data_IF_271280616532
#
_entry.id   IF_271280616532
#
_cell.length_a   1.000
_cell.length_b   1.000
_cell.length_c   1.000
_cell.angle_alpha   90.00
_cell.angle_beta   90.00
_cell.angle_gamma   90.00
#
_symmetry.space_group_name_H-M   'P 1'
#
loop_
_entity.id
_entity.type
_entity.pdbx_description
1 polymer ?
#
# COMPACT_ATOMS: atom_id res chain seq x y z
N UNK A 1 16.81 30.62 7.15
CA UNK A 1 16.48 30.61 8.69
C UNK A 1 17.69 29.88 9.66
N UNK A 2 17.79 28.34 9.65
CA UNK A 2 18.54 28.31 10.83
C UNK A 2 20.48 28.50 10.86
N UNK A 3 20.94 29.16 9.79
CA UNK A 3 21.95 29.59 9.37
C UNK A 3 22.19 31.42 9.86
N UNK A 4 21.12 31.89 9.70
CA UNK A 4 20.69 33.43 10.28
C UNK A 4 20.39 33.68 12.21
N UNK A 5 19.30 32.61 12.55
CA UNK A 5 19.29 32.48 13.83
C UNK A 5 20.22 31.69 14.90
N UNK A 6 21.09 30.64 14.57
CA UNK A 6 21.87 30.03 14.80
C UNK A 6 23.26 29.45 14.22
N UNK A 7 23.75 30.29 13.58
CA UNK A 7 25.10 30.49 12.61
C UNK A 7 25.96 29.81 13.21
N UNK A 8 26.04 29.25 14.36
CA UNK A 8 27.15 28.70 15.69
C UNK A 8 26.91 27.18 15.49
N UNK A 9 25.51 26.78 14.92
CA UNK A 9 24.60 25.37 15.42
C UNK A 9 25.28 24.77 14.10
N UNK A 10 26.47 23.28 14.54
CA UNK A 10 26.49 22.38 13.41
C UNK A 10 25.08 21.63 13.16
N UNK A 11 24.67 21.51 11.98
CA UNK A 11 23.63 20.56 11.44
C UNK A 11 23.97 19.63 9.70
N UNK A 12 23.71 18.59 9.87
CA UNK A 12 23.51 18.24 8.67
C UNK A 12 21.95 17.24 8.12
N UNK A 13 21.06 17.42 8.73
CA UNK A 13 19.59 17.61 8.46
C UNK A 13 18.78 18.60 9.39
N UNK A 14 17.23 18.40 8.75
CA UNK A 14 16.40 19.42 9.22
C UNK A 14 15.44 18.26 8.63
N UNK A 15 14.69 18.53 10.53
CA UNK A 15 12.78 18.33 10.43
C UNK A 15 12.34 18.98 10.74
N UNK A 16 11.14 19.16 9.69
CA UNK A 16 9.65 20.11 10.18
C UNK A 16 8.51 19.38 10.41
N UNK A 17 8.22 19.50 11.93
CA UNK A 17 6.81 19.13 12.48
C UNK A 17 5.96 20.21 12.46
N UNK A 18 4.82 19.35 12.64
CA UNK A 18 3.61 20.07 12.55
C UNK A 18 2.81 19.49 13.57
N UNK A 19 2.25 19.73 14.50
CA UNK A 19 1.66 19.35 15.45
C UNK A 19 1.91 17.59 16.12
N UNK A 20 3.18 17.77 16.31
CA UNK A 20 3.56 16.20 16.13
C UNK A 20 3.88 16.44 17.98
N UNK A 21 3.21 15.28 18.71
CA UNK A 21 4.11 15.36 20.09
C UNK A 21 4.55 14.14 20.46
N UNK A 22 6.00 13.56 20.77
CA UNK A 22 6.45 12.60 20.92
C UNK A 22 6.70 12.49 22.09
N UNK A 23 6.74 10.77 22.33
CA UNK A 23 6.74 9.93 23.59
C UNK A 23 8.20 10.38 24.27
N UNK A 24 8.46 9.99 24.96
CA UNK A 24 9.79 9.93 25.70
C UNK A 24 10.51 8.93 25.18
N UNK A 25 11.80 9.08 24.25
CA UNK A 25 12.54 8.65 23.50
C UNK A 25 14.20 9.16 23.14
N UNK A 26 15.08 8.68 22.87
CA UNK A 26 16.18 9.25 22.15
C UNK A 26 16.40 8.79 21.09
N UNK A 27 17.01 9.97 19.91
CA UNK A 27 17.62 9.79 18.94
C UNK A 27 18.91 9.60 18.65
N UNK A 28 19.09 7.87 18.71
CA UNK A 28 19.72 6.87 18.67
C UNK A 28 20.80 7.06 17.68
N UNK A 29 20.23 7.71 16.08
CA UNK A 29 20.55 7.38 15.11
C UNK A 29 21.33 9.11 14.75
N UNK A 30 21.15 10.09 15.72
CA UNK A 30 21.84 10.91 15.75
C UNK A 30 23.71 11.04 16.41
N UNK A 31 24.52 11.78 15.86
CA UNK A 31 25.97 12.32 16.12
C UNK A 31 25.83 12.26 17.63
N UNK A 32 26.50 11.58 18.44
CA UNK A 32 26.52 11.42 20.13
C UNK A 32 27.00 12.09 20.25
N UNK A 33 28.31 13.16 19.57
CA UNK A 33 28.77 13.92 20.41
C UNK A 33 28.01 15.50 19.92
N UNK A 34 27.34 15.18 18.89
CA UNK A 34 26.27 16.29 18.94
C UNK A 34 25.07 17.55 19.52
N UNK A 35 24.77 17.93 18.91
CA UNK A 35 23.67 18.62 19.72
C UNK A 35 22.21 18.92 18.63
N UNK A 36 20.96 18.84 18.97
CA UNK A 36 19.72 19.37 18.38
C UNK A 36 19.18 20.39 18.69
N UNK A 37 19.22 21.41 18.03
CA UNK A 37 18.11 22.59 17.74
C UNK A 37 16.99 22.48 17.58
N UNK A 38 15.93 22.56 18.41
CA UNK A 38 14.44 23.10 17.81
C UNK A 38 14.17 24.38 18.01
N UNK A 39 13.29 25.03 17.28
CA UNK A 39 12.82 26.15 16.73
C UNK A 39 12.10 26.67 16.22
N UNK A 40 11.11 28.05 17.41
CA UNK A 40 9.43 27.44 17.07
C UNK A 40 9.57 28.46 15.76
N UNK A 41 8.58 28.55 14.66
CA UNK A 41 7.78 28.94 13.71
C UNK A 41 7.03 29.21 13.46
N UNK A 42 5.92 28.67 14.50
CA UNK A 42 4.71 29.23 14.74
C UNK A 42 4.11 29.96 16.26
N UNK A 43 3.41 30.76 16.37
CA UNK A 43 3.11 31.08 18.13
C UNK A 43 2.11 30.11 18.23
N UNK A 44 2.62 29.75 19.12
CA UNK A 44 1.69 28.25 20.26
C UNK A 44 1.97 28.69 21.96
N UNK A 45 1.06 29.00 22.67
CA UNK A 45 1.39 28.49 24.05
C UNK A 45 2.13 27.30 24.89
N UNK A 46 2.98 27.30 25.52
CA UNK A 46 3.70 25.91 25.99
C UNK A 46 3.96 25.25 24.83
N UNK A 47 3.93 23.69 25.07
CA UNK A 47 4.86 23.18 24.28
C UNK A 47 6.05 22.68 23.73
N UNK A 48 6.99 23.18 25.27
CA UNK A 48 8.31 23.15 25.38
C UNK A 48 8.87 21.52 24.92
N UNK A 49 9.80 21.17 25.63
CA UNK A 49 10.53 19.80 25.66
C UNK A 49 10.99 19.78 26.87
N UNK A 50 10.31 18.24 27.31
CA UNK A 50 11.09 17.58 28.57
C UNK A 50 12.39 16.96 28.04
N UNK A 51 13.62 17.03 29.03
CA UNK A 51 14.49 16.36 28.96
C UNK A 51 15.01 15.67 30.08
N UNK A 52 15.57 14.29 30.37
CA UNK A 52 15.89 13.78 31.57
C UNK A 52 17.02 14.35 31.68
N UNK A 53 17.27 14.51 32.96
CA UNK A 53 18.23 15.44 34.03
C UNK A 53 17.68 14.65 35.66
N UNK A 54 18.40 14.45 36.34
CA UNK A 54 18.47 13.76 37.73
C UNK A 54 17.80 14.42 38.48
N UNK A 55 18.80 15.99 38.35
CA UNK A 55 18.54 17.34 39.48
C UNK A 55 17.39 18.08 38.68
N UNK A 56 16.25 17.47 38.09
CA UNK A 56 15.27 18.45 37.15
C UNK A 56 13.75 17.96 38.53
N UNK A 57 13.04 19.03 37.80
CA UNK A 57 11.69 19.02 38.71
C UNK A 57 10.23 18.83 38.15
N UNK A 58 10.58 18.01 36.91
CA UNK A 58 9.56 17.49 36.30
C UNK A 58 9.69 15.67 35.82
N UNK A 59 8.60 14.98 36.06
CA UNK A 59 8.39 13.47 36.22
C UNK A 59 7.97 13.12 34.80
N UNK A 60 8.68 12.08 34.14
CA UNK A 60 7.89 11.26 33.16
C UNK A 60 7.83 9.64 33.75
N UNK A 61 6.72 9.27 33.42
CA UNK A 61 6.53 7.74 33.06
C UNK A 61 7.37 7.21 32.41
N UNK A 62 8.41 6.43 32.07
CA UNK A 62 9.34 5.76 30.66
C UNK A 62 9.33 4.51 31.35
N UNK A 63 9.21 2.99 30.31
CA UNK A 63 8.89 1.72 30.44
C UNK A 63 8.14 1.68 32.03
N UNK A 64 7.65 2.13 32.37
CA UNK A 64 7.30 1.78 34.19
C UNK A 64 7.98 2.59 35.48
N UNK A 65 8.93 2.88 34.64
CA UNK A 65 9.74 3.73 35.90
C UNK A 65 9.93 5.47 35.96
N UNK A 66 9.66 5.84 37.23
CA UNK A 66 9.90 7.29 37.21
C UNK A 66 11.03 8.25 36.69
N UNK A 67 11.41 9.12 35.80
CA UNK A 67 12.31 9.31 35.78
C UNK A 67 12.23 11.27 35.55
N UNK A 68 12.75 11.65 36.30
CA UNK A 68 13.11 12.92 36.55
C UNK A 68 13.80 14.08 35.19
N UNK A 69 13.45 14.97 35.11
CA UNK A 69 13.81 15.69 34.11
C UNK A 69 13.52 17.38 34.11
N UNK A 70 13.99 18.10 33.06
CA UNK A 70 13.86 19.11 33.13
C UNK A 70 13.17 19.83 31.89
N UNK A 71 11.93 20.65 31.62
CA UNK A 71 11.45 21.29 30.94
C UNK A 71 11.81 22.45 30.00
N UNK A 72 12.70 22.02 29.17
CA UNK A 72 12.87 23.40 28.44
C UNK A 72 11.53 24.29 27.81
N UNK A 73 12.07 25.76 27.57
CA UNK A 73 10.60 26.28 26.62
C UNK A 73 11.58 27.20 25.60
N UNK A 74 10.65 27.86 25.06
CA UNK A 74 10.99 28.58 23.63
C UNK A 74 11.33 29.95 24.10
N UNK A 75 11.86 30.50 25.73
CA UNK A 75 11.72 31.65 26.00
C UNK A 75 13.06 32.37 25.43
N UNK A 76 13.78 31.76 24.83
CA UNK A 76 15.42 32.28 24.31
C UNK A 76 14.78 31.84 22.60
N UNK A 77 13.97 31.66 22.08
CA UNK A 77 13.82 31.72 20.89
C UNK A 77 14.20 30.02 19.95
N UNK A 78 14.64 29.18 20.82
CA UNK A 78 15.30 27.54 20.53
C UNK A 78 15.46 27.12 21.63
N UNK A 79 15.30 25.78 21.85
CA UNK A 79 15.73 24.87 22.27
C UNK A 79 16.56 24.12 22.04
N UNK A 80 17.98 24.13 22.90
CA UNK A 80 18.86 23.34 22.58
C UNK A 80 19.65 21.93 23.63
N UNK A 81 19.65 20.59 22.57
CA UNK A 81 19.64 19.75 23.86
C UNK A 81 20.40 17.83 22.91
N UNK A 82 21.12 17.26 24.10
CA UNK A 82 21.85 16.38 23.56
C UNK A 82 20.99 15.44 23.29
N UNK A 83 21.09 14.55 22.02
CA UNK A 83 19.91 13.66 21.49
C UNK A 83 20.21 12.53 21.68
N UNK A 84 21.29 11.84 22.84
CA UNK A 84 20.98 10.81 23.45
C UNK A 84 20.57 11.57 24.76
N UNK A 85 20.33 11.84 25.15
CA UNK A 85 19.37 12.46 26.86
C UNK A 85 17.91 11.87 26.49
N UNK A 86 17.29 11.22 27.25
CA UNK A 86 15.70 10.98 27.01
C UNK A 86 15.22 12.31 26.90
N UNK A 87 14.27 12.54 25.68
CA UNK A 87 13.22 13.75 26.00
C UNK A 87 11.75 12.80 24.92
N UNK A 88 10.92 14.12 25.41
CA UNK A 88 9.50 14.13 24.84
C UNK A 88 9.23 15.39 25.03
N UNK A 89 7.90 15.58 23.92
CA UNK A 89 7.19 16.77 23.85
C UNK A 89 6.21 17.44 24.84
N UNK A 90 6.10 18.01 25.48
CA UNK A 90 5.49 18.92 26.45
C UNK A 90 4.27 19.64 25.54
N UNK A 91 2.80 19.07 26.31
CA UNK A 91 1.13 19.56 25.79
C UNK A 91 1.72 20.97 25.32
N UNK A 92 0.65 21.56 24.35
CA UNK A 92 0.54 22.96 24.20
C UNK A 92 -0.90 23.07 23.51
N UNK A 93 -0.89 24.39 23.69
CA UNK A 93 -2.08 24.76 23.07
C UNK A 93 -1.90 25.64 21.53
N UNK A 94 -2.46 25.86 20.52
CA UNK A 94 -2.78 26.37 19.26
C UNK A 94 -1.72 25.64 18.32
N UNK A 95 -1.11 26.36 17.42
CA UNK A 95 -0.55 25.43 15.72
C UNK A 95 1.05 25.18 16.10
N UNK A 96 1.19 24.03 16.94
CA UNK A 96 2.88 23.71 17.16
C UNK A 96 3.99 23.41 15.76
N UNK A 97 4.06 24.62 15.28
CA UNK A 97 4.79 24.13 14.20
C UNK A 97 6.47 24.24 14.43
N UNK A 98 7.43 23.61 14.36
CA UNK A 98 8.94 23.57 14.85
C UNK A 98 9.58 23.11 13.96
N UNK A 99 11.23 23.99 13.69
CA UNK A 99 12.19 23.19 13.32
C UNK A 99 12.93 22.86 13.71
N UNK A 100 13.65 21.11 13.90
CA UNK A 100 14.27 20.78 14.33
C UNK A 100 15.76 20.76 13.40
N UNK A 101 16.94 20.97 13.79
CA UNK A 101 18.30 21.08 13.10
C UNK A 101 18.74 19.90 14.24
N UNK A 102 19.74 19.20 13.52
CA UNK A 102 20.08 17.88 14.04
C UNK A 102 21.35 17.53 12.89
N UNK A 103 21.95 16.80 13.46
CA UNK A 103 23.53 15.76 12.73
C UNK A 103 23.35 14.66 12.99
N UNK A 104 22.69 13.55 11.51
CA UNK A 104 22.50 12.31 11.48
C UNK A 104 24.17 11.74 11.73
N UNK A 105 24.39 10.31 11.99
CA UNK A 105 26.04 9.77 12.22
C UNK A 105 26.40 9.41 11.13
N UNK A 106 26.92 9.16 10.57
CA UNK A 106 28.01 8.81 9.44
C UNK A 106 28.07 9.94 8.36
N UNK A 107 28.11 10.81 8.90
CA UNK A 107 27.92 12.14 7.92
C UNK A 107 29.39 12.34 7.08
N UNK A 108 30.71 11.51 7.22
CA UNK A 108 32.02 11.66 7.00
C UNK A 108 31.84 10.74 6.04
N UNK A 109 30.65 9.43 5.73
CA UNK A 109 30.35 8.74 4.36
C UNK A 109 29.62 9.39 3.13
N UNK A 110 29.41 10.37 3.48
CA UNK A 110 28.89 11.28 2.22
C UNK A 110 29.91 11.69 1.01
N UNK A 111 30.15 11.69 -0.04
CA UNK A 111 31.28 12.14 -0.86
C UNK A 111 30.89 13.29 -1.04
N UNK A 112 32.06 13.25 -1.79
CA UNK A 112 32.03 15.03 -1.83
C UNK A 112 31.55 15.72 -2.99
N UNK A 113 30.77 15.33 -3.57
CA UNK A 113 29.31 15.74 -4.50
C UNK A 113 28.92 15.90 -3.43
N UNK A 114 27.73 15.16 -2.62
CA UNK A 114 26.72 15.08 -2.03
C UNK A 114 27.09 16.40 -0.76
N UNK A 115 28.36 16.43 -0.31
CA UNK A 115 28.97 17.65 0.74
C UNK A 115 28.84 18.80 -0.19
N UNK A 116 29.28 18.88 -1.40
CA UNK A 116 29.52 20.43 -1.81
C UNK A 116 27.83 21.01 -1.47
N UNK A 117 26.82 20.17 -1.90
CA UNK A 117 25.41 20.70 -2.04
C UNK A 117 25.09 20.77 -1.17
N UNK A 118 25.19 20.01 0.01
CA UNK A 118 25.18 20.15 1.44
C UNK A 118 26.03 21.83 1.88
N UNK A 119 26.80 22.03 1.56
CA UNK A 119 27.54 23.33 1.98
C UNK A 119 26.88 24.57 1.03
N UNK A 120 26.61 24.67 -0.08
CA UNK A 120 26.29 25.06 -0.78
C UNK A 120 24.56 25.69 -0.32
N UNK A 121 23.65 24.76 0.16
CA UNK A 121 22.53 25.06 1.05
C UNK A 121 22.97 25.39 2.08
N UNK A 122 23.84 25.85 2.37
CA UNK A 122 24.19 26.04 3.93
C UNK A 122 24.02 25.20 5.37
N UNK A 123 24.30 23.99 5.27
CA UNK A 123 24.51 22.67 6.13
C UNK A 123 25.91 23.14 6.90
N UNK A 124 25.63 22.82 8.40
CA UNK A 124 26.74 23.36 8.85
C UNK A 124 27.83 21.81 9.29
N UNK A 125 28.73 20.92 8.32
CA UNK A 125 28.79 19.44 8.47
C UNK A 125 30.31 19.50 9.43
N UNK A 126 30.65 20.55 9.56
CA UNK A 126 31.79 20.31 10.83
C UNK A 126 31.12 20.48 12.63
N UNK A 127 31.86 19.85 13.17
CA UNK A 127 31.44 18.85 14.67
C UNK A 127 32.47 20.16 15.52
N UNK A 128 33.18 21.18 14.84
CA UNK A 128 33.94 22.20 15.23
C UNK A 128 32.98 24.07 15.38
N UNK A 129 33.13 24.08 16.22
CA UNK A 129 32.01 25.87 16.99
C UNK A 129 32.89 26.42 15.57
N UNK A 130 31.90 27.44 14.80
CA UNK A 130 32.56 28.45 13.93
C UNK A 130 31.85 29.56 14.81
N UNK A 131 33.60 30.89 15.03
CA UNK A 131 32.83 31.82 15.64
C UNK A 131 31.77 32.46 15.29
N UNK A 132 30.66 33.15 15.80
CA UNK A 132 29.12 33.82 15.58
C UNK A 132 29.83 34.89 14.52
N UNK A 133 29.28 35.17 13.25
CA UNK A 133 29.05 35.93 12.03
C UNK A 133 27.91 36.57 12.62
N UNK A 134 27.53 37.97 12.73
CA UNK A 134 26.22 38.93 12.85
C UNK A 134 25.92 38.93 11.08
N UNK A 135 25.09 38.23 10.43
CA UNK A 135 24.45 38.25 9.25
C UNK A 135 22.93 39.46 9.88
N UNK A 136 22.73 39.94 9.13
CA UNK A 136 21.77 41.14 9.07
C UNK A 136 20.48 40.42 8.54
N UNK A 137 19.63 40.41 9.86
CA UNK A 137 17.93 39.31 9.44
C UNK A 137 17.58 39.50 8.12
N UNK A 138 17.61 38.64 7.31
CA UNK A 138 16.77 38.46 6.21
C UNK A 138 14.85 38.09 6.41
N UNK A 139 14.33 39.04 5.80
CA UNK A 139 12.71 38.35 5.28
C UNK A 139 12.38 37.38 4.62
N UNK A 140 11.84 36.20 5.22
CA UNK A 140 11.38 34.91 3.99
C UNK A 140 9.67 35.30 4.73
N UNK A 141 9.17 34.67 3.53
CA UNK A 141 8.11 34.55 4.08
C UNK A 141 7.88 32.38 3.44
N UNK A 142 6.75 32.31 4.49
CA UNK A 142 6.90 30.98 4.10
C UNK A 142 5.27 30.45 4.01
N UNK A 143 4.90 30.01 3.17
CA UNK A 143 3.16 30.08 2.38
C UNK A 143 3.11 28.18 2.93
N UNK A 144 2.73 28.15 4.57
CA UNK A 144 2.13 26.80 4.62
C UNK A 144 0.51 26.36 4.11
N UNK A 145 0.37 25.48 3.54
CA UNK A 145 -0.75 25.34 3.50
C UNK A 145 -1.78 24.27 4.64
N UNK A 146 -2.71 25.24 4.94
CA UNK A 146 -3.53 24.27 6.39
C UNK A 146 -4.60 23.89 6.08
N UNK A 147 -4.54 22.26 5.93
CA UNK A 147 -5.69 21.58 5.62
C UNK A 147 -6.93 21.68 6.04
N UNK A 148 -7.27 21.96 4.92
CA UNK A 148 -8.87 21.99 5.03
C UNK A 148 -9.76 20.94 5.72
N UNK A 149 -10.32 20.63 6.66
CA UNK A 149 -11.99 20.19 7.36
C UNK A 149 -12.40 19.31 6.41
N UNK A 150 -13.14 18.62 6.22
CA UNK A 150 -14.04 17.49 5.23
C UNK A 150 -15.05 18.59 4.29
N UNK A 151 -15.60 19.15 5.44
CA UNK A 151 -16.51 19.96 5.29
C UNK A 151 -16.21 21.08 4.61
N UNK A 152 -15.13 21.60 5.03
CA UNK A 152 -15.16 22.41 4.54
C UNK A 152 -14.10 22.49 3.09
N UNK A 153 -13.89 21.37 2.82
CA UNK A 153 -13.18 20.62 1.61
C UNK A 153 -14.10 20.74 0.41
N UNK A 154 -15.73 20.25 1.01
CA UNK A 154 -16.57 19.90 0.19
C UNK A 154 -17.40 21.29 -0.10
N UNK A 155 -17.49 22.49 0.77
CA UNK A 155 -18.12 23.44 0.66
C UNK A 155 -17.22 24.34 -0.65
N UNK A 156 -15.48 24.63 -0.30
CA UNK A 156 -14.96 24.93 -1.36
C UNK A 156 -14.80 24.21 -2.81
N UNK A 157 -15.56 22.84 -2.89
CA UNK A 157 -14.93 21.84 -3.97
C UNK A 157 -16.28 22.61 -4.70
N UNK A 158 -17.64 22.53 -3.89
CA UNK A 158 -18.88 23.29 -4.96
C UNK A 158 -18.79 24.74 -5.15
N UNK A 159 -17.95 25.28 -4.82
CA UNK A 159 -18.00 26.74 -5.52
C UNK A 159 -16.79 26.83 -6.96
N UNK A 160 -16.05 25.93 -6.45
CA UNK A 160 -14.91 25.84 -7.92
C UNK A 160 -15.82 24.94 -8.72
N UNK A 161 -15.09 25.59 -9.89
CA UNK A 161 -16.24 24.90 -11.37
C UNK A 161 -14.79 23.74 -11.64
N UNK A 162 -15.42 22.53 -11.70
CA UNK A 162 -14.71 21.27 -12.37
C UNK A 162 -13.94 21.83 -13.62
N UNK A 163 -12.27 21.46 -13.86
CA UNK A 163 -11.83 21.91 -15.18
C UNK A 163 -11.90 20.77 -15.90
N UNK A 164 -12.96 20.28 -15.99
CA UNK A 164 -12.83 19.09 -17.24
C UNK A 164 -14.40 18.74 -17.18
N UNK A 165 -15.44 18.58 -18.00
CA UNK A 165 -16.53 18.42 -18.19
C UNK A 165 -16.19 16.61 -18.50
N UNK A 166 -17.33 16.27 -16.77
CA UNK A 166 -17.19 14.68 -15.92
C UNK A 166 -17.94 13.82 -17.08
N UNK A 167 -18.60 14.02 -18.44
CA UNK A 167 -19.88 13.68 -19.30
C UNK A 167 -18.62 12.87 -20.00
N UNK A 168 -17.48 13.38 -20.55
CA UNK A 168 -17.11 13.00 -21.96
C UNK A 168 -15.73 11.60 -21.03
N UNK A 169 -15.96 11.77 -19.81
CA UNK A 169 -15.23 11.14 -18.95
C UNK A 169 -15.59 9.16 -18.85
N UNK A 170 -17.21 9.20 -19.32
CA UNK A 170 -17.50 8.25 -19.80
C UNK A 170 -17.72 6.89 -20.82
N UNK A 171 -17.20 5.63 -20.42
CA UNK A 171 -17.12 4.74 -21.69
C UNK A 171 -18.58 4.64 -22.62
N UNK A 172 -18.94 4.37 -23.86
CA UNK A 172 -19.57 4.23 -24.55
C UNK A 172 -20.69 3.08 -23.77
N UNK A 173 -20.40 2.21 -22.98
CA UNK A 173 -21.12 1.03 -22.77
C UNK A 173 -21.63 1.67 -21.17
N UNK A 174 -21.07 2.65 -20.86
CA UNK A 174 -21.96 3.36 -19.77
C UNK A 174 -23.24 4.34 -20.09
N UNK A 175 -22.57 4.99 -21.22
CA UNK A 175 -23.44 5.78 -21.68
C UNK A 175 -24.88 4.84 -22.67
N UNK A 176 -24.40 4.20 -23.21
CA UNK A 176 -25.84 3.08 -23.71
C UNK A 176 -26.35 2.53 -22.68
N UNK A 177 -25.64 2.19 -21.83
CA UNK A 177 -26.75 1.78 -20.30
C UNK A 177 -27.58 3.21 -19.74
N UNK A 178 -27.34 4.18 -19.65
CA UNK A 178 -27.83 5.12 -19.11
C UNK A 178 -29.01 5.80 -19.77
N UNK A 179 -28.71 5.57 -21.51
CA UNK A 179 -29.62 5.95 -22.75
C UNK A 179 -31.28 5.12 -22.35
N UNK A 180 -30.62 3.61 -22.34
CA UNK A 180 -31.67 2.61 -22.65
C UNK A 180 -32.72 2.76 -21.16
N UNK A 181 -31.61 2.88 -20.06
CA UNK A 181 -32.59 3.32 -18.86
C UNK A 181 -33.78 4.22 -18.79
N UNK A 182 -33.37 5.19 -19.31
CA UNK A 182 -33.74 6.52 -19.62
C UNK A 182 -35.00 6.55 -21.32
N UNK A 183 -34.75 5.38 -22.26
CA UNK A 183 -35.68 5.12 -23.22
C UNK A 183 -36.50 3.74 -23.10
N UNK A 184 -36.45 3.05 -21.99
CA UNK A 184 -37.83 2.06 -21.54
C UNK A 184 -38.41 2.91 -20.32
N UNK A 185 -39.82 2.15 -20.30
CA UNK A 185 -40.40 2.32 -19.04
C UNK A 185 -39.85 1.68 -18.04
N UNK A 186 -40.35 1.57 -16.81
CA UNK A 186 -39.84 0.93 -16.06
C UNK A 186 -40.39 -0.74 -15.67
N UNK A 187 -41.56 -0.99 -16.55
CA UNK A 187 -42.42 -2.15 -16.38
C UNK A 187 -41.61 -3.17 -17.73
N UNK A 188 -41.25 -2.44 -19.00
CA UNK A 188 -40.38 -2.70 -20.38
C UNK A 188 -39.39 -3.10 -19.41
N UNK A 189 -38.29 -2.25 -18.88
CA UNK A 189 -37.09 -2.52 -18.22
C UNK A 189 -37.06 -3.72 -17.24
N UNK A 190 -38.27 -3.54 -16.66
CA UNK A 190 -38.11 -5.02 -15.85
C UNK A 190 -38.19 -6.48 -16.31
N UNK A 191 -39.53 -6.51 -17.83
CA UNK A 191 -39.21 -7.40 -18.28
C UNK A 191 -38.44 -7.81 -19.15
N UNK A 192 -37.39 -6.67 -19.47
CA UNK A 192 -36.60 -6.90 -20.45
C UNK A 192 -35.40 -7.49 -19.66
N UNK A 193 -35.25 -6.96 -18.38
CA UNK A 193 -33.97 -7.71 -17.33
C UNK A 193 -34.29 -9.08 -17.29
N UNK A 194 -35.36 -9.33 -16.47
CA UNK A 194 -36.17 -10.47 -16.19
C UNK A 194 -35.84 -11.90 -17.38
N UNK A 195 -36.18 -11.25 -18.99
CA UNK A 195 -36.08 -12.21 -19.86
C UNK A 195 -34.55 -12.66 -20.21
N UNK A 196 -33.82 -11.77 -20.14
CA UNK A 196 -32.49 -11.57 -20.05
C UNK A 196 -31.88 -12.30 -18.67
N UNK A 197 -32.57 -12.52 -18.01
CA UNK A 197 -31.96 -13.11 -16.80
C UNK A 197 -32.61 -14.41 -17.02
N UNK A 198 -34.01 -14.80 -17.61
CA UNK A 198 -33.73 -16.59 -17.70
C UNK A 198 -33.31 -16.96 -19.01
N UNK A 199 -32.84 -16.22 -20.15
CA UNK A 199 -31.81 -16.75 -21.04
C UNK A 199 -30.25 -17.26 -20.65
N UNK A 200 -30.21 -16.15 -19.53
CA UNK A 200 -28.44 -16.93 -19.20
C UNK A 200 -28.55 -18.02 -18.23
N UNK A 201 -29.83 -18.26 -17.47
CA UNK A 201 -30.28 -19.59 -16.54
C UNK A 201 -30.28 -20.49 -17.58
N UNK A 202 -31.39 -20.60 -18.81
CA UNK A 202 -31.16 -21.66 -19.58
C UNK A 202 -30.35 -21.76 -20.30
N UNK A 203 -29.15 -21.14 -21.01
CA UNK A 203 -27.81 -21.48 -21.14
C UNK A 203 -26.85 -21.70 -20.20
N UNK A 204 -26.91 -21.62 -19.12
CA UNK A 204 -26.27 -22.64 -17.99
C UNK A 204 -26.00 -23.58 -17.94
N UNK A 205 -27.62 -23.74 -17.94
CA UNK A 205 -27.90 -25.38 -17.55
C UNK A 205 -27.45 -26.36 -18.92
N UNK A 206 -27.90 -25.46 -20.00
CA UNK A 206 -27.50 -26.07 -21.30
C UNK A 206 -25.62 -26.38 -21.39
N UNK A 207 -25.16 -25.52 -20.59
CA UNK A 207 -23.89 -25.68 -20.34
C UNK A 207 -23.23 -26.81 -19.74
N UNK A 208 -23.97 -27.46 -19.08
CA UNK A 208 -23.23 -28.17 -17.32
C UNK A 208 -22.73 -29.45 -18.20
N UNK A 209 -22.90 -30.06 -19.45
CA UNK A 209 -22.41 -31.33 -19.11
C UNK A 209 -20.78 -30.82 -20.37
N UNK A 210 -20.65 -29.62 -20.71
CA UNK A 210 -19.61 -29.34 -21.61
C UNK A 210 -18.69 -28.74 -20.42
N UNK A 211 -19.17 -28.04 -19.44
CA UNK A 211 -18.19 -27.63 -18.09
C UNK A 211 -17.73 -28.50 -17.66
N UNK A 212 -18.39 -29.68 -17.14
CA UNK A 212 -17.77 -31.10 -16.23
C UNK A 212 -17.22 -31.67 -17.09
N UNK A 213 -16.92 -31.86 -18.47
CA UNK A 213 -15.87 -31.95 -19.42
C UNK A 213 -14.60 -31.21 -19.40
N UNK A 214 -14.92 -29.84 -19.74
CA UNK A 214 -13.96 -29.02 -19.74
C UNK A 214 -12.76 -29.35 -18.05
N UNK A 215 -14.06 -28.95 -16.89
CA UNK A 215 -13.19 -29.39 -15.63
C UNK A 215 -12.48 -30.75 -14.97
N UNK A 216 -12.47 -31.30 -16.07
CA UNK A 216 -12.68 -33.45 -15.81
C UNK A 216 -10.71 -32.93 -16.49
N UNK A 217 -10.78 -32.38 -17.41
CA UNK A 217 -9.50 -32.24 -18.38
C UNK A 217 -8.34 -31.09 -17.47
N UNK A 218 -8.58 -30.34 -16.41
CA UNK A 218 -7.88 -29.56 -15.83
C UNK A 218 -7.26 -30.16 -14.32
N UNK A 219 -6.33 -29.66 -14.31
CA UNK A 219 -5.26 -30.50 -12.88
C UNK A 219 -5.83 -30.32 -11.65
N UNK A 220 -5.58 -31.12 -10.45
CA UNK A 220 -6.44 -30.82 -9.60
C UNK A 220 -6.55 -29.57 -9.15
N UNK A 221 -5.41 -29.08 -8.69
CA UNK A 221 -4.75 -27.67 -8.39
C UNK A 221 -5.50 -26.60 -9.04
N UNK A 222 -5.72 -26.63 -10.21
CA UNK A 222 -6.51 -25.33 -10.54
C UNK A 222 -8.15 -25.45 -11.00
N UNK A 223 -8.64 -26.87 -10.83
CA UNK A 223 -9.70 -27.49 -10.36
C UNK A 223 -10.20 -27.28 -9.06
N UNK A 224 -9.90 -27.59 -8.31
CA UNK A 224 -9.91 -26.68 -6.36
C UNK A 224 -10.72 -25.26 -6.60
N UNK A 225 -9.98 -24.55 -7.37
CA UNK A 225 -10.14 -22.56 -7.25
C UNK A 225 -11.65 -22.64 -8.21
N UNK A 226 -11.11 -23.31 -10.05
CA UNK A 226 -12.25 -22.89 -10.73
C UNK A 226 -13.87 -23.89 -10.25
N UNK A 227 -13.54 -24.94 -9.19
CA UNK A 227 -15.03 -25.87 -9.36
C UNK A 227 -16.43 -25.14 -9.32
N UNK A 228 -16.50 -24.47 -8.76
CA UNK A 228 -17.64 -23.31 -8.31
C UNK A 228 -18.10 -22.34 -9.95
N UNK A 229 -16.86 -22.33 -10.04
CA UNK A 229 -16.92 -21.30 -11.83
C UNK A 229 -18.13 -21.97 -12.79
N UNK A 230 -18.49 -21.03 -13.51
CA UNK A 230 -19.09 -21.55 -14.62
C UNK A 230 -18.61 -20.90 -15.74
N UNK A 231 -17.64 -21.18 -16.19
CA UNK A 231 -16.25 -20.77 -17.14
C UNK A 231 -16.86 -21.21 -18.87
N UNK A 232 -18.11 -21.92 -18.90
CA UNK A 232 -18.14 -21.56 -20.61
C UNK A 232 -19.55 -20.62 -20.69
N UNK A 233 -20.35 -20.63 -19.25
CA UNK A 233 -21.09 -19.38 -19.14
C UNK A 233 -20.78 -18.31 -19.09
N UNK A 234 -19.47 -17.89 -18.61
CA UNK A 234 -18.82 -16.57 -18.63
C UNK A 234 -18.31 -16.06 -20.06
N UNK A 235 -17.62 -17.36 -21.05
CA UNK A 235 -17.57 -16.54 -22.10
C UNK A 235 -18.42 -16.62 -23.10
N UNK A 236 -19.95 -17.44 -23.14
CA UNK A 236 -21.22 -16.88 -23.34
C UNK A 236 -21.34 -15.65 -23.75
N UNK A 237 -21.64 -15.07 -22.14
CA UNK A 237 -21.44 -13.47 -21.35
C UNK A 237 -20.41 -12.46 -22.13
N UNK A 238 -19.41 -12.86 -22.40
CA UNK A 238 -18.18 -11.89 -23.27
C UNK A 238 -18.50 -11.82 -24.75
N UNK A 239 -18.70 -13.07 -25.56
CA UNK A 239 -19.23 -12.96 -26.68
C UNK A 239 -20.08 -12.56 -26.99
N UNK A 240 -21.29 -12.23 -25.94
CA UNK A 240 -22.39 -12.07 -26.63
C UNK A 240 -22.62 -10.12 -26.03
N UNK A 241 -21.49 -10.05 -24.99
CA UNK A 241 -21.47 -8.15 -24.91
C UNK A 241 -20.28 -7.95 -25.94
N UNK A 242 -19.95 -8.51 -27.04
CA UNK A 242 -18.54 -8.20 -28.05
C UNK A 242 -16.81 -7.74 -26.86
N UNK A 243 -17.15 -8.51 -26.31
CA UNK A 243 -15.73 -8.30 -25.32
C UNK A 243 -14.59 -8.15 -26.10
N UNK A 244 -13.73 -7.66 -26.31
CA UNK A 244 -12.39 -7.36 -27.23
C UNK A 244 -11.36 -8.65 -26.72
N UNK A 245 -11.78 -9.44 -25.17
CA UNK A 245 -10.62 -9.57 -25.15
C UNK A 245 -11.58 -11.36 -24.77
N UNK A 246 -11.13 -12.02 -25.89
CA UNK A 246 -11.27 -13.12 -26.01
C UNK A 246 -11.01 -14.52 -25.45
N UNK A 247 -9.65 -14.38 -25.04
CA UNK A 247 -9.08 -15.19 -24.58
C UNK A 247 -8.64 -15.08 -22.72
N UNK A 248 -9.65 -14.56 -22.28
CA UNK A 248 -9.85 -14.57 -20.82
C UNK A 248 -9.94 -15.90 -20.00
N UNK A 249 -10.97 -16.52 -21.11
CA UNK A 249 -11.78 -17.75 -20.09
C UNK A 249 -10.37 -18.47 -20.61
N UNK A 250 -9.87 -18.82 -21.74
CA UNK A 250 -8.76 -19.73 -21.85
C UNK A 250 -7.63 -19.21 -20.98
N UNK A 251 -7.15 -18.07 -20.82
CA UNK A 251 -6.28 -17.99 -19.13
C UNK A 251 -6.72 -18.16 -18.10
N UNK A 252 -7.79 -18.13 -18.21
CA UNK A 252 -8.70 -18.88 -16.51
C UNK A 252 -8.58 -20.02 -16.18
N UNK A 253 -8.46 -20.81 -17.56
CA UNK A 253 -8.41 -22.37 -17.33
C UNK A 253 -6.70 -22.78 -17.60
N UNK A 254 -5.78 -22.26 -18.24
CA UNK A 254 -4.87 -22.60 -17.82
C UNK A 254 -3.79 -21.93 -16.90
N UNK A 255 -4.58 -21.43 -16.28
CA UNK A 255 -3.89 -20.05 -14.96
C UNK A 255 -2.68 -19.59 -15.32
N UNK A 256 -2.66 -18.54 -14.35
CA UNK A 256 -1.37 -17.51 -14.28
C UNK A 256 -0.11 -17.91 -13.90
N UNK A 257 0.62 -17.05 -15.04
CA UNK A 257 2.24 -17.60 -14.56
C UNK A 257 2.34 -16.07 -13.79
N UNK A 258 3.87 -16.68 -12.58
CA UNK A 258 3.78 -15.45 -11.75
C UNK A 258 5.32 -15.29 -12.04
N UNK A 259 5.70 -15.65 -13.52
CA UNK A 259 7.10 -15.32 -14.30
C UNK A 259 7.17 -15.16 -16.11
N UNK A 260 7.56 -14.67 -16.14
CA UNK A 260 7.48 -14.49 -17.75
C UNK A 260 6.92 -13.40 -18.43
N UNK A 261 6.09 -13.90 -19.61
CA UNK A 261 5.49 -12.32 -20.13
C UNK A 261 3.94 -12.11 -19.77
N UNK A 262 3.35 -11.25 -19.17
CA UNK A 262 2.10 -11.61 -18.45
C UNK A 262 1.41 -11.63 -20.39
N UNK A 263 -0.07 -12.23 -19.95
CA UNK A 263 -0.75 -12.38 -21.32
C UNK A 263 -1.91 -10.90 -21.94
N UNK A 264 -1.58 -10.74 -23.16
CA UNK A 264 -2.04 -9.34 -23.32
C UNK A 264 -3.64 -10.01 -23.64
N UNK A 265 -4.34 -8.98 -23.18
CA UNK A 265 -5.89 -9.21 -23.42
C UNK A 265 -6.46 -8.24 -24.89
N UNK A 266 -5.15 -6.99 -25.34
CA UNK A 266 -5.74 -6.30 -26.39
C UNK A 266 -6.74 -5.45 -25.98
N UNK A 267 -7.43 -5.41 -24.96
CA UNK A 267 -8.23 -4.41 -24.29
C UNK A 267 -7.72 -3.12 -23.61
N UNK A 268 -6.45 -3.72 -22.91
CA UNK A 268 -5.93 -2.75 -22.04
C UNK A 268 -4.61 -1.87 -22.78
N UNK A 269 -4.56 0.03 -22.72
CA UNK A 269 -3.49 0.29 -22.86
C UNK A 269 -2.05 -0.03 -23.29
N UNK A 270 -1.58 -0.38 -24.35
CA UNK A 270 -0.47 -0.90 -24.69
C UNK A 270 1.10 -0.27 -23.61
N UNK A 271 1.62 -0.84 -22.97
CA UNK A 271 2.47 -0.06 -22.33
C UNK A 271 3.70 -1.29 -21.99
N UNK A 272 4.71 -1.22 -22.24
CA UNK A 272 5.77 -2.10 -22.22
C UNK A 272 6.64 -2.11 -21.38
N UNK A 273 6.87 -2.91 -20.16
CA UNK A 273 7.90 -2.83 -19.17
C UNK A 273 8.73 -4.43 -19.27
N UNK A 274 9.91 -4.21 -19.54
CA UNK A 274 10.62 -5.35 -19.76
C UNK A 274 11.22 -5.95 -18.04
N UNK A 275 11.07 -7.47 -18.16
CA UNK A 275 12.09 -7.83 -16.64
C UNK A 275 12.77 -7.52 -16.69
N UNK A 276 13.40 -7.24 -15.51
CA UNK A 276 14.90 -6.55 -14.80
C UNK A 276 15.33 -7.99 -14.89
N UNK A 277 14.95 -9.55 -14.98
CA UNK A 277 15.71 -10.54 -14.83
C UNK A 277 15.05 -11.39 -15.80
N UNK A 278 16.32 -12.05 -16.33
CA UNK A 278 15.71 -13.21 -17.08
C UNK A 278 15.19 -14.57 -16.30
N UNK A 279 14.44 -15.39 -16.70
CA UNK A 279 13.96 -16.27 -16.07
C UNK A 279 14.87 -17.32 -15.55
N UNK A 280 15.54 -18.02 -16.35
CA UNK A 280 16.83 -18.93 -16.56
C UNK A 280 18.26 -18.11 -15.35
N UNK A 281 17.93 -16.95 -15.01
CA UNK A 281 18.75 -16.40 -13.99
C UNK A 281 18.43 -16.38 -12.59
N UNK A 282 16.35 -16.27 -12.63
CA UNK A 282 16.03 -16.60 -11.25
C UNK A 282 15.71 -18.06 -10.84
N UNK A 283 16.06 -18.83 -12.00
CA UNK A 283 15.75 -20.82 -12.21
C UNK A 283 17.10 -20.51 -11.55
N UNK A 284 17.88 -20.33 -11.41
CA UNK A 284 19.82 -20.63 -11.33
C UNK A 284 20.24 -20.58 -9.96
N UNK A 285 19.93 -18.95 -9.62
CA UNK A 285 19.38 -18.47 -8.57
C UNK A 285 19.09 -19.29 -7.36
N UNK A 286 17.54 -19.64 -7.70
CA UNK A 286 16.94 -19.89 -6.85
C UNK A 286 17.20 -20.41 -5.44
N UNK A 287 17.60 -21.69 -5.64
CA UNK A 287 18.33 -22.19 -4.59
C UNK A 287 18.93 -21.57 -3.80
N UNK A 288 20.33 -20.65 -3.77
CA UNK A 288 20.83 -19.90 -2.99
C UNK A 288 19.85 -18.97 -2.30
N UNK A 289 19.24 -18.14 -2.99
CA UNK A 289 18.03 -17.50 -2.58
C UNK A 289 17.03 -18.04 -1.52
N UNK A 290 16.56 -19.15 -2.07
CA UNK A 290 15.67 -19.96 -0.90
C UNK A 290 16.26 -20.47 0.19
N UNK A 291 17.79 -20.83 0.44
CA UNK A 291 18.71 -20.89 1.61
C UNK A 291 18.60 -19.77 2.66
N UNK A 292 18.78 -19.18 1.83
CA UNK A 292 18.73 -17.25 2.43
C UNK A 292 17.54 -16.96 3.37
N UNK A 293 16.46 -16.89 2.09
CA UNK A 293 15.24 -16.75 2.93
C UNK A 293 14.91 -17.25 3.87
N UNK A 294 15.11 -19.17 4.01
CA UNK A 294 14.81 -20.07 5.35
C UNK A 294 15.84 -19.67 6.41
N UNK A 295 16.69 -18.48 6.44
CA UNK A 295 17.95 -18.94 7.56
C UNK A 295 17.72 -16.99 7.76
N UNK A 296 16.49 -16.47 7.35
CA UNK A 296 16.73 -14.78 7.46
C UNK A 296 15.07 -15.17 8.17
N UNK A 297 14.19 -15.85 8.26
CA UNK A 297 12.47 -16.45 8.68
C UNK A 297 12.63 -15.82 10.28
N UNK A 298 12.81 -15.49 11.18
CA UNK A 298 12.92 -15.07 12.79
C UNK A 298 11.28 -14.88 12.97
N UNK A 299 11.29 -14.80 14.44
CA UNK A 299 10.22 -14.18 14.74
C UNK A 299 9.87 -12.59 14.49
N UNK A 300 8.73 -12.14 14.61
CA UNK A 300 8.15 -10.78 14.64
C UNK A 300 8.68 -10.19 16.04
N UNK A 301 8.63 -8.86 15.94
CA UNK A 301 8.75 -8.02 17.11
C UNK A 301 7.78 -8.41 18.06
N UNK A 302 6.40 -8.87 17.63
CA UNK A 302 5.37 -8.62 18.09
C UNK A 302 4.54 -10.25 17.84
N UNK A 303 4.57 -10.93 19.45
CA UNK A 303 3.93 -12.28 18.58
C UNK A 303 2.58 -12.27 17.72
N UNK A 304 1.85 -11.50 18.17
CA UNK A 304 0.68 -11.35 17.89
C UNK A 304 0.31 -11.24 15.75
N UNK A 305 1.63 -10.55 15.41
CA UNK A 305 1.85 -11.05 14.55
C UNK A 305 1.95 -12.21 13.57
N UNK A 306 2.89 -13.04 14.41
CA UNK A 306 3.43 -14.16 13.88
C UNK A 306 2.13 -15.10 13.65
N UNK A 307 1.09 -14.80 15.24
CA UNK A 307 -0.20 -15.87 15.27
C UNK A 307 -1.08 -15.41 14.31
N UNK A 308 -1.29 -14.27 13.93
CA UNK A 308 -2.02 -13.63 12.73
C UNK A 308 -1.79 -14.31 11.46
N UNK A 309 -0.07 -13.96 11.14
CA UNK A 309 -0.19 -14.67 10.15
C UNK A 309 -0.59 -16.17 9.66
N UNK A 310 -0.01 -16.99 11.10
CA UNK A 310 -0.31 -18.15 10.75
C UNK A 310 -2.02 -18.34 10.72
N UNK A 311 -2.46 -18.13 11.75
CA UNK A 311 -4.00 -17.72 11.42
C UNK A 311 -4.45 -17.85 10.46
N UNK A 312 -3.98 -16.53 9.27
CA UNK A 312 -4.73 -16.16 8.17
C UNK A 312 -4.19 -17.49 7.33
N UNK A 313 -2.94 -17.94 7.25
CA UNK A 313 -2.59 -18.56 6.49
C UNK A 313 -2.98 -20.43 6.46
N UNK A 314 -3.69 -20.61 7.74
CA UNK A 314 -4.53 -21.82 7.92
C UNK A 314 -5.64 -21.76 7.74
N UNK A 315 -6.17 -20.54 7.49
CA UNK A 315 -7.90 -20.42 7.00
C UNK A 315 -7.57 -20.53 5.73
N UNK A 316 -6.59 -20.47 4.86
CA UNK A 316 -6.19 -19.82 3.22
C UNK A 316 -6.25 -21.39 3.21
N UNK A 317 -5.41 -22.79 4.11
CA UNK A 317 -5.29 -24.01 4.03
C UNK A 317 -6.88 -24.55 3.99
N UNK A 318 -7.50 -24.43 4.79
CA UNK A 318 -9.11 -24.70 5.50
C UNK A 318 -9.49 -24.56 3.30
N UNK A 319 -9.47 -23.45 3.40
CA UNK A 319 -9.83 -23.01 2.12
C UNK A 319 -9.87 -23.47 0.61
N UNK A 320 -9.03 -24.36 0.94
CA UNK A 320 -7.57 -25.04 -0.33
C UNK A 320 -7.36 -24.06 -1.07
N UNK A 321 -6.88 -22.74 -1.16
CA UNK A 321 -6.19 -22.05 -1.70
C UNK A 321 -4.90 -22.15 -1.53
N UNK A 322 -4.21 -22.60 -0.68
CA UNK A 322 -2.72 -22.91 0.01
C UNK A 322 -3.04 -25.07 0.36
N UNK A 323 -1.71 -24.88 -0.21
CA UNK A 323 -1.26 -26.54 0.69
C UNK A 323 -0.14 -26.15 2.22
N UNK A 324 -0.22 -27.34 2.71
CA UNK A 324 1.30 -27.28 3.46
C UNK A 324 0.85 -27.53 5.08
N UNK A 325 2.13 -27.92 5.80
CA UNK A 325 2.92 -27.38 5.62
C UNK A 325 4.03 -28.71 4.14
N UNK A 326 5.33 -27.89 3.57
CA UNK A 326 5.79 -28.72 2.87
C UNK A 326 7.15 -28.56 2.98
N UNK A 327 7.50 -29.77 2.61
CA UNK A 327 9.19 -30.01 3.90
C UNK A 327 10.39 -29.54 2.75
N UNK A 328 10.94 -28.47 2.78
CA UNK A 328 12.45 -27.99 2.13
C UNK A 328 12.71 -29.42 0.98
N UNK A 329 13.01 -30.57 1.44
CA UNK A 329 13.53 -31.27 0.60
C UNK A 329 12.21 -31.42 -0.57
N UNK A 330 11.00 -31.17 -0.49
CA UNK A 330 10.37 -31.90 -1.37
C UNK A 330 10.21 -30.35 -2.20
N UNK A 331 10.52 -29.77 -2.21
CA UNK A 331 10.48 -27.90 -3.34
C UNK A 331 11.82 -28.34 -4.49
N UNK A 332 10.90 -28.69 -5.93
CA UNK A 332 11.89 -28.75 -6.64
C UNK A 332 13.04 -27.90 -7.53
N UNK A 333 14.27 -28.40 -7.55
CA UNK A 333 15.28 -27.19 -8.03
C UNK A 333 14.71 -26.44 -8.97
N UNK A 334 14.99 -25.07 -8.82
CA UNK A 334 14.76 -23.77 -9.35
C UNK A 334 13.41 -23.06 -8.44
N UNK A 335 12.92 -23.92 -8.05
CA UNK A 335 11.62 -23.13 -7.01
C UNK A 335 11.78 -21.87 -6.19
N UNK A 336 11.45 -20.97 -6.43
CA UNK A 336 11.59 -19.84 -5.62
C UNK A 336 11.06 -20.12 -3.99
N UNK A 337 11.47 -19.24 -3.30
CA UNK A 337 10.63 -18.82 -2.27
C UNK A 337 10.43 -17.53 -1.25
N UNK A 338 9.18 -17.33 -1.47
CA UNK A 338 8.45 -15.85 -1.23
C UNK A 338 8.71 -15.78 0.80
N UNK A 339 9.47 -14.94 0.86
CA UNK A 339 8.73 -14.29 2.41
C UNK A 339 7.42 -14.30 2.68
N UNK A 340 6.25 -14.46 3.49
CA UNK A 340 4.94 -13.89 3.66
C UNK A 340 5.16 -13.28 5.16
N UNK A 341 4.70 -12.16 5.51
CA UNK A 341 5.26 -11.74 6.83
C UNK A 341 3.96 -10.76 7.20
N UNK A 342 3.70 -10.29 8.03
CA UNK A 342 2.44 -9.55 8.68
C UNK A 342 2.61 -8.22 8.78
N UNK A 343 1.32 -7.12 8.64
CA UNK A 343 1.30 -5.67 8.58
C UNK A 343 0.21 -5.81 9.89
N UNK A 344 -0.42 -4.91 10.67
CA UNK A 344 -0.93 -4.56 11.48
C UNK A 344 -2.11 -3.34 10.78
N UNK A 345 -2.83 -4.06 10.65
CA UNK A 345 -4.29 -2.92 10.05
C UNK A 345 -5.42 -2.43 10.33
N UNK A 346 -5.10 -1.77 11.71
CA UNK A 346 -5.89 -1.54 12.51
C UNK A 346 -6.74 -2.80 13.67
N UNK A 347 -7.75 -2.14 14.15
CA UNK A 347 -7.83 -3.69 15.26
C UNK A 347 -9.78 -3.64 15.03
N UNK A 348 -10.25 -5.13 14.56
CA UNK A 348 -11.46 -5.31 14.89
C UNK A 348 -11.54 -6.12 16.08
N UNK A 349 -13.01 -5.82 16.88
CA UNK A 349 -13.39 -5.99 18.48
C UNK A 349 -12.16 -5.92 19.40
N UNK A 350 -11.39 -5.04 19.16
CA UNK A 350 -10.03 -4.63 20.45
C UNK A 350 -9.16 -6.14 19.77
N UNK A 351 -8.78 -6.67 18.96
CA UNK A 351 -8.09 -7.38 18.37
C UNK A 351 -7.46 -6.82 17.15
N UNK A 352 -5.77 -6.64 17.20
CA UNK A 352 -5.34 -6.44 16.21
C UNK A 352 -4.83 -7.34 14.75
N UNK A 353 -5.84 -6.45 13.51
CA UNK A 353 -6.02 -7.07 12.49
C UNK A 353 -4.83 -7.58 11.86
N UNK A 354 -4.34 -8.67 11.50
CA UNK A 354 -3.18 -9.05 10.92
C UNK A 354 -3.31 -9.45 9.66
N UNK A 355 -2.44 -8.72 8.37
CA UNK A 355 -2.57 -8.86 6.95
C UNK A 355 -1.47 -9.70 6.62
N UNK A 356 -1.69 -10.93 5.92
CA UNK A 356 0.11 -11.41 5.42
C UNK A 356 -0.11 -11.07 4.29
N UNK A 357 1.19 -10.56 4.07
CA UNK A 357 2.09 -9.90 3.05
C UNK A 357 3.22 -10.99 2.22
N UNK A 358 3.19 -11.07 0.68
CA UNK A 358 3.76 -11.72 0.35
C UNK A 358 4.93 -10.84 -0.63
N UNK A 359 6.68 -10.68 0.16
CA UNK A 359 7.62 -10.19 -0.91
C UNK A 359 8.26 -10.39 -2.21
N UNK A 360 7.03 -10.80 -3.35
CA UNK A 360 7.45 -11.08 -4.46
C UNK A 360 8.79 -10.22 -4.95
N UNK A 361 8.99 -9.24 -4.17
CA UNK A 361 9.86 -8.09 -4.58
C UNK A 361 11.41 -8.95 -4.26
N UNK A 362 11.74 -9.32 -2.74
CA UNK A 362 12.64 -10.03 -2.37
C UNK A 362 13.05 -11.35 -2.83
N UNK A 363 11.69 -12.16 -2.93
CA UNK A 363 12.37 -13.51 -4.18
C UNK A 363 12.35 -13.26 -5.49
N UNK A 364 12.42 -11.93 -6.07
CA UNK A 364 12.99 -11.55 -7.41
C UNK A 364 12.00 -12.22 -8.28
N UNK A 365 10.54 -12.56 -7.72
CA UNK A 365 10.01 -13.03 -9.07
C UNK A 365 9.39 -11.75 -9.86
N UNK A 366 8.84 -10.89 -9.07
CA UNK A 366 8.48 -9.53 -9.96
C UNK A 366 9.56 -9.24 -11.01
N UNK A 367 11.24 -8.86 -10.84
CA UNK A 367 12.06 -8.97 -11.83
C UNK A 367 12.01 -10.14 -12.73
N UNK A 368 11.66 -10.64 -12.81
CA UNK A 368 11.18 -11.78 -13.76
C UNK A 368 9.67 -11.51 -14.52
N UNK A 369 9.29 -10.37 -14.48
CA UNK A 369 7.81 -10.35 -15.26
C UNK A 369 8.15 -9.29 -16.00
N UNK A 370 7.93 -9.61 -17.05
CA UNK A 370 7.05 -8.84 -18.52
C UNK A 370 5.87 -8.52 -18.27
N UNK A 371 5.47 -6.96 -18.56
CA UNK A 371 3.98 -6.43 -18.60
C UNK A 371 4.40 -5.47 -20.14
N UNK A 372 3.12 -6.13 -20.83
CA UNK A 372 2.87 -5.59 -22.28
C UNK A 372 1.81 -4.00 -22.19
N UNK A 373 0.66 -4.72 -21.04
CA UNK A 373 -0.53 -3.58 -21.07
C UNK A 373 -0.44 -2.88 -19.69
N UNK A 374 -1.48 -1.80 -19.78
CA UNK A 374 -1.38 -1.10 -18.53
C UNK A 374 -2.89 -1.38 -17.71
N UNK A 375 -3.17 -1.74 -17.01
CA UNK A 375 -4.85 -1.82 -16.76
C UNK A 375 -4.75 -0.64 -15.94
N UNK A 376 -5.95 -0.21 -16.32
CA UNK A 376 -6.61 1.56 -15.92
C UNK A 376 -7.49 0.64 -15.30
N UNK A 377 -7.83 0.92 -13.94
CA UNK A 377 -8.96 1.17 -13.12
C UNK A 377 -9.68 2.41 -12.88
N UNK A 378 -10.92 2.34 -13.32
CA UNK A 378 -12.15 3.78 -12.99
C UNK A 378 -11.75 4.25 -11.98
N UNK A 379 -11.45 5.55 -11.95
CA UNK A 379 -11.66 6.87 -11.30
C UNK A 379 -12.70 6.87 -10.53
N UNK A 380 -12.99 7.69 -9.28
CA UNK A 380 -14.16 8.33 -8.92
C UNK A 380 -14.12 9.35 -9.99
N UNK A 381 -13.89 9.96 -10.64
CA UNK A 381 -14.48 10.32 -12.17
C UNK A 381 -15.08 10.06 -12.93
N UNK A 382 -14.59 8.82 -13.45
CA UNK A 382 -16.13 7.89 -13.96
C UNK A 382 -17.02 7.72 -12.84
N UNK A 383 -16.60 7.56 -11.94
CA UNK A 383 -18.28 7.71 -10.82
C UNK A 383 -19.42 8.87 -10.66
N UNK A 384 -18.40 9.94 -10.82
CA UNK A 384 -19.01 11.51 -10.84
C UNK A 384 -19.27 11.04 -12.15
N UNK A 385 -18.64 11.44 -13.27
CA UNK A 385 -19.15 11.43 -14.81
C UNK A 385 -20.61 10.24 -14.80
N UNK A 386 -20.49 9.72 -13.89
CA UNK A 386 -22.25 8.52 -14.23
C UNK A 386 -23.30 9.36 -13.89
N UNK A 387 -22.88 9.75 -12.37
CA UNK A 387 -23.87 10.53 -11.95
C UNK A 387 -24.31 11.69 -12.33
N UNK A 388 -23.37 12.56 -12.74
CA UNK A 388 -23.80 14.06 -13.48
C UNK A 388 -24.70 13.30 -15.20
N UNK A 389 -24.06 12.65 -15.54
CA UNK A 389 -24.88 11.97 -16.85
C UNK A 389 -26.12 11.57 -16.73
N UNK A 390 -26.07 10.90 -15.95
CA UNK A 390 -27.81 10.61 -15.29
C UNK A 390 -28.69 11.49 -14.68
N UNK A 391 -28.02 12.66 -13.60
CA UNK A 391 -28.99 13.96 -13.35
C UNK A 391 -29.26 14.72 -14.89
N UNK A 392 -28.19 14.73 -15.76
CA UNK A 392 -28.37 15.47 -16.63
C UNK A 392 -29.63 14.78 -17.43
N UNK A 393 -29.75 13.54 -18.04
CA UNK A 393 -30.38 12.75 -19.13
C UNK A 393 -32.11 13.05 -18.11
N UNK A 394 -32.23 13.40 -16.31
CA UNK A 394 -33.69 13.15 -15.70
C UNK A 394 -33.89 14.17 -16.21
N UNK A 395 -32.96 15.95 -15.64
CA UNK A 395 -33.39 17.21 -16.18
C UNK A 395 -33.69 17.24 -17.65
N UNK A 396 -33.04 16.58 -18.55
CA UNK A 396 -33.83 17.08 -19.92
C UNK A 396 -34.87 15.89 -20.26
N UNK A 397 -35.40 14.97 -19.59
CA UNK A 397 -36.69 14.27 -19.51
C UNK A 397 -37.44 14.94 -18.54
N UNK A 398 -37.46 16.10 -17.48
CA UNK A 398 -38.44 16.80 -16.47
C UNK A 398 -38.76 15.34 -15.85
N UNK A 399 -37.78 14.21 -15.52
CA UNK A 399 -38.24 13.29 -14.42
C UNK A 399 -37.55 13.54 -13.33
N UNK A 400 -37.81 13.03 -12.09
CA UNK A 400 -37.83 13.00 -10.91
C UNK A 400 -36.36 11.71 -10.94
N UNK A 401 -35.35 12.21 -10.53
CA UNK A 401 -34.47 11.54 -10.81
C UNK A 401 -33.73 10.71 -8.86
N UNK A 402 -34.43 9.98 -8.39
CA UNK A 402 -34.19 8.75 -7.12
C UNK A 402 -32.76 8.27 -7.68
N UNK A 403 -31.89 8.98 -7.06
CA UNK A 403 -30.66 8.09 -7.09
C UNK A 403 -30.34 6.67 -5.81
N UNK A 404 -30.63 5.57 -6.39
CA UNK A 404 -29.85 4.60 -5.10
C UNK A 404 -28.63 3.95 -5.64
N UNK A 405 -27.59 3.88 -4.64
CA UNK A 405 -26.21 3.23 -4.84
C UNK A 405 -26.05 1.88 -4.39
N UNK A 406 -25.65 0.92 -5.22
CA UNK A 406 -25.32 -0.43 -4.06
C UNK A 406 -23.84 -0.88 -4.42
N UNK A 407 -22.65 -1.03 -3.77
CA UNK A 407 -21.56 -1.80 -3.69
C UNK A 407 -21.24 -2.99 -4.18
N UNK A 408 -20.83 -3.84 -4.79
CA UNK A 408 -20.78 -4.77 -4.91
C UNK A 408 -18.97 -5.13 -4.49
N UNK A 409 -18.60 -6.36 -3.52
CA UNK A 409 -17.16 -6.22 -3.26
C UNK A 409 -17.36 -7.98 -4.16
N UNK A 410 -16.30 -8.14 -4.75
CA UNK A 410 -15.90 -9.45 -4.92
C UNK A 410 -14.58 -9.97 -3.55
N UNK A 411 -15.40 -10.30 -2.50
CA UNK A 411 -14.60 -11.27 -1.80
C UNK A 411 -13.36 -12.16 -2.51
N UNK A 412 -12.17 -11.79 -1.32
CA UNK A 412 -11.08 -12.81 -1.86
C UNK A 412 -10.68 -12.57 -3.40
N UNK A 413 -10.82 -11.84 -4.34
CA UNK A 413 -10.79 -11.67 -6.00
C UNK A 413 -9.66 -12.50 -5.92
N UNK A 414 -8.63 -12.19 -5.84
CA UNK A 414 -7.02 -12.84 -6.66
C UNK A 414 -6.85 -14.37 -6.14
N UNK A 415 -8.05 -14.37 -5.15
CA UNK A 415 -7.66 -15.76 -4.45
C UNK A 415 -8.84 -16.82 -5.75
N UNK A 416 -9.88 -16.27 -6.31
CA UNK A 416 -10.93 -17.05 -7.62
C UNK A 416 -9.71 -16.97 -8.84
N UNK A 417 -8.59 -16.88 -9.15
CA UNK A 417 -7.88 -16.94 -10.42
C UNK A 417 -6.73 -17.99 -9.46
N UNK A 418 -6.49 -19.06 -10.75
CA UNK A 418 -5.73 -20.11 -10.38
C UNK A 418 -4.60 -19.94 -10.76
N UNK A 419 -3.34 -19.91 -10.06
CA UNK A 419 -1.67 -20.26 -10.66
C UNK A 419 -2.02 -21.26 -12.10
N UNK A 420 -1.31 -21.17 -12.66
CA UNK A 420 -1.02 -22.03 -14.12
C UNK A 420 -0.33 -23.58 -13.23
N UNK A 421 -0.12 -24.35 -13.76
CA UNK A 421 0.26 -25.48 -13.05
C UNK A 421 1.89 -25.47 -13.11
N UNK A 422 2.72 -24.67 -14.04
CA UNK A 422 4.30 -24.10 -13.87
C UNK A 422 4.44 -23.53 -12.96
N UNK A 423 3.79 -22.44 -12.70
CA UNK A 423 3.99 -21.10 -11.94
C UNK A 423 3.64 -22.01 -10.24
N UNK A 424 2.23 -23.07 -10.22
CA UNK A 424 1.94 -23.63 -8.78
C UNK A 424 3.29 -24.67 -8.58
N UNK A 425 4.12 -25.49 -9.65
CA UNK A 425 4.74 -26.11 -8.99
C UNK A 425 6.41 -25.58 -8.73
N UNK A 426 6.58 -24.26 -9.15
CA UNK A 426 8.00 -23.75 -9.31
C UNK A 426 7.49 -21.97 -8.14
N UNK A 427 7.00 -21.96 -9.00
CA UNK A 427 6.75 -20.14 -8.36
C UNK A 427 5.79 -19.76 -6.74
N UNK A 428 4.68 -20.79 -6.12
CA UNK A 428 3.82 -20.76 -5.34
C UNK A 428 4.00 -21.21 -4.41
N UNK A 429 5.46 -20.88 -4.00
CA UNK A 429 6.34 -21.40 -2.30
C UNK A 429 6.64 -20.39 -1.91
N UNK A 430 5.94 -20.17 -0.42
CA UNK A 430 6.23 -19.14 0.30
C UNK A 430 6.19 -19.70 1.92
N UNK A 431 7.45 -18.84 2.29
CA UNK A 431 7.33 -19.28 4.08
C UNK A 431 7.12 -18.01 4.95
N UNK A 432 6.42 -18.96 6.02
CA UNK A 432 6.09 -17.90 7.39
C UNK A 432 7.23 -18.11 8.44
N UNK A 433 7.10 -17.68 9.20
CA UNK A 433 7.30 -18.13 10.69
C UNK A 433 6.51 -18.48 11.51
N UNK A 434 6.68 -19.97 12.04
CA UNK A 434 5.41 -20.93 12.60
C UNK A 434 5.71 -20.71 14.44
N UNK A 435 4.57 -19.95 14.70
CA UNK A 435 4.95 -19.55 16.35
C UNK A 435 4.99 -21.17 17.13
N UNK A 436 3.97 -21.87 16.58
CA UNK A 436 3.79 -23.83 17.24
C UNK A 436 4.74 -24.35 16.86
N UNK A 437 5.77 -24.04 16.04
CA UNK A 437 6.50 -25.14 16.37
C UNK A 437 8.45 -24.19 16.43
N UNK A 438 8.55 -22.61 16.75
CA UNK A 438 8.94 -22.10 16.90
C UNK A 438 10.47 -21.90 15.58
N UNK A 439 9.94 -22.28 14.37
CA UNK A 439 10.64 -22.26 13.44
C UNK A 439 9.73 -21.99 11.84
N UNK A 440 10.76 -21.53 10.50
CA UNK A 440 10.35 -21.83 9.77
C UNK A 440 9.27 -22.83 9.02
N UNK A 441 8.09 -22.65 8.16
CA UNK A 441 7.75 -22.86 8.13
C UNK A 441 6.76 -23.08 6.13
N UNK A 442 7.38 -23.91 5.44
CA UNK A 442 6.92 -23.62 3.75
C UNK A 442 5.55 -24.07 3.88
N UNK A 443 4.88 -23.11 2.94
CA UNK A 443 2.99 -23.77 2.12
C UNK A 443 3.50 -23.61 0.95
N UNK A 444 2.66 -23.61 0.11
CA UNK A 444 2.25 -23.18 -1.36
C UNK A 444 0.65 -22.89 -2.04
N UNK A 445 1.09 -21.70 -3.00
CA UNK A 445 -0.61 -21.37 -3.18
C UNK A 445 -1.07 -21.77 -4.36
N UNK A 446 -2.22 -22.01 -4.49
CA UNK A 446 -2.99 -22.75 -5.54
C UNK A 446 -3.51 -21.82 -6.80
N UNK A 447 -3.95 -20.48 -5.72
CA UNK A 447 -4.39 -19.29 -6.56
C UNK A 447 -3.17 -18.05 -6.60
N UNK A 448 -3.81 -16.95 -7.69
CA UNK A 448 -2.96 -16.08 -7.56
C UNK A 448 -2.80 -15.18 -6.41
N UNK A 449 -1.39 -14.96 -5.80
CA UNK A 449 -1.29 -13.86 -4.38
C UNK A 449 -1.26 -12.41 -4.82
N UNK A 450 -1.47 -11.93 -3.13
CA UNK A 450 -1.06 -10.29 -3.24
C UNK A 450 0.05 -9.88 -3.64
N UNK A 451 0.31 -9.34 -4.85
CA UNK A 451 1.83 -8.05 -4.44
C UNK A 451 2.59 -9.08 -5.65
N UNK A 452 2.50 -10.53 -6.16
CA UNK A 452 3.14 -10.90 -7.26
C UNK A 452 3.30 -10.15 -8.53
#
# INVERSE_FOLDING_TARGET
>A
YVRERAPWHPFGALAFTLNLCSDPHVDSHNEPSSSNLVMALSTFTKGGLWVADDDGDAAKMVQGNKVMGTVLDFKKGAIHFRPQCLHATERWEGDRAVLVAYMPRSMEKLDSSDRGILDELGFVLSTQPVAKQCVEPVQFSLECGVRWSPEEFVAEACRAEHPSSLSNLLPDELQAAINKNFGMSEQALGQHRTEVIRKWIAKANDLVAEEDLLKAGMSENRRIILSQKRLLLFKALLEEAGHTDLNLVDDLVNGFDLVGRLPESGFFKKKFRPASMLEADLRSGASRACSATLATVGPADDPVIDAGVLAATLKEVEAGFVEGPVAASDMPQGATLTRRFGVIQGEVDGVPKVRPIDNYRASRVNAAVTQTEQVTVHTLDVVAGMASAWLARARKRLQQASMAAKTWDLKTAYKQLPLSDAAYARDGYFVIHDPRVGKASIFKQRALPFGS
#
